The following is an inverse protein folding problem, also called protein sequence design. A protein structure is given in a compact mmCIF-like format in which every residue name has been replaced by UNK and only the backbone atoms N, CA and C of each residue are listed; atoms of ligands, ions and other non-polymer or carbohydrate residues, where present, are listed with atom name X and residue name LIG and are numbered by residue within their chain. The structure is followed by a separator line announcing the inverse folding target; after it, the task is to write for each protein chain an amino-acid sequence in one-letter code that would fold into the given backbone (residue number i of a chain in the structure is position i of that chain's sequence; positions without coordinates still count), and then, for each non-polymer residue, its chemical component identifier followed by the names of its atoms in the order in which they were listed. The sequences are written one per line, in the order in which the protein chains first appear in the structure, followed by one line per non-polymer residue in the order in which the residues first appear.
data_IF_945506946193
#
_entry.id   IF_945506946193
#
_cell.length_a   1.000
_cell.length_b   1.000
_cell.length_c   1.000
_cell.angle_alpha   90.00
_cell.angle_beta   90.00
_cell.angle_gamma   90.00
#
_symmetry.space_group_name_H-M   'P 1'
#
loop_
_entity.id
_entity.type
_entity.pdbx_description
1 polymer ?
#
# COMPACT_ATOMS: atom_id res chain seq x y z
N UNK A 1 -20.94 0.40 -15.14
CA UNK A 1 -21.20 1.98 -14.64
C UNK A 1 -21.83 1.10 -12.99
N UNK A 2 -22.85 0.00 -13.02
CA UNK A 2 -23.00 -0.48 -11.93
C UNK A 2 -22.64 -0.81 -10.63
N UNK A 3 -21.23 -1.68 -11.18
CA UNK A 3 -19.99 -2.08 -10.07
C UNK A 3 -19.45 -0.95 -10.04
N UNK A 4 -19.26 -0.33 -10.34
CA UNK A 4 -18.38 1.10 -10.02
C UNK A 4 -19.43 1.92 -9.02
N UNK A 5 -20.36 2.21 -9.42
CA UNK A 5 -21.13 3.24 -8.71
C UNK A 5 -21.56 2.24 -7.26
N UNK A 6 -21.34 0.87 -7.18
CA UNK A 6 -21.65 0.14 -6.09
C UNK A 6 -20.41 0.26 -4.92
N UNK A 7 -19.57 0.29 -6.03
CA UNK A 7 -17.99 0.24 -5.03
C UNK A 7 -17.64 1.96 -4.78
N UNK A 8 -18.16 2.72 -5.48
CA UNK A 8 -18.12 4.43 -5.04
C UNK A 8 -18.85 4.45 -4.03
N UNK A 9 -20.26 4.12 -3.67
CA UNK A 9 -20.55 4.17 -2.46
C UNK A 9 -20.02 3.56 -1.34
N UNK A 10 -19.83 2.50 -1.43
CA UNK A 10 -19.19 1.50 -0.32
C UNK A 10 -17.73 2.39 0.15
N UNK A 11 -16.79 2.93 -0.67
CA UNK A 11 -15.85 3.09 -0.44
C UNK A 11 -15.90 4.72 -0.48
N UNK A 12 -16.52 4.93 -0.82
CA UNK A 12 -16.97 6.87 -0.58
C UNK A 12 -15.76 7.44 -1.54
N UNK A 13 -15.17 6.81 -2.66
CA UNK A 13 -14.22 6.97 -3.89
C UNK A 13 -15.14 7.20 -5.28
N UNK A 14 -14.74 8.38 -5.48
CA UNK A 14 -15.41 8.33 -6.78
C UNK A 14 -15.17 7.98 -8.20
N UNK A 15 -13.94 7.71 -8.35
CA UNK A 15 -13.26 7.08 -10.11
C UNK A 15 -12.92 5.48 -9.18
N UNK A 16 -13.50 5.28 -10.73
CA UNK A 16 -12.85 3.71 -10.30
C UNK A 16 -12.50 2.95 -12.12
N UNK A 17 -11.39 2.56 -11.77
CA UNK A 17 -11.10 2.16 -12.47
C UNK A 17 -10.80 0.32 -12.84
N UNK A 18 -11.01 -0.62 -13.42
CA UNK A 18 -10.99 -1.59 -13.67
C UNK A 18 -10.05 -2.43 -14.57
N UNK A 19 -9.13 -3.48 -14.32
CA UNK A 19 -8.19 -4.30 -14.95
C UNK A 19 -8.53 -5.36 -14.25
N UNK A 20 -7.34 -6.35 -14.70
CA UNK A 20 -7.59 -8.25 -14.63
C UNK A 20 -6.72 -8.75 -13.26
N UNK A 21 -6.18 -8.09 -12.10
CA UNK A 21 -5.79 -8.49 -11.01
C UNK A 21 -5.32 -7.36 -9.96
N UNK A 22 -5.41 -7.94 -9.20
CA UNK A 22 -4.29 -7.36 -7.88
C UNK A 22 -3.04 -6.47 -8.01
N UNK A 23 -2.19 -7.21 -9.06
CA UNK A 23 -1.23 -7.09 -9.33
C UNK A 23 -0.85 -4.98 -10.50
N UNK A 24 -1.66 -5.76 -10.90
CA UNK A 24 -2.50 -4.74 -12.22
C UNK A 24 -2.53 -2.99 -11.64
N UNK A 25 -3.81 -3.82 -10.30
CA UNK A 25 -4.44 -2.59 -9.44
C UNK A 25 -3.82 -1.93 -8.65
N UNK A 26 -2.32 -2.54 -8.38
CA UNK A 26 -1.34 -2.00 -7.42
C UNK A 26 -0.23 -1.25 -7.98
N UNK A 27 0.46 -1.76 -9.20
CA UNK A 27 1.42 -1.31 -10.19
C UNK A 27 0.44 0.11 -10.92
N UNK A 28 -0.88 0.19 -11.18
CA UNK A 28 -1.66 1.25 -11.44
C UNK A 28 -1.77 2.53 -10.42
N UNK A 29 -2.24 1.59 -9.67
CA UNK A 29 -2.42 2.90 -8.26
C UNK A 29 -0.80 3.72 -7.77
N UNK A 30 0.32 3.05 -7.98
CA UNK A 30 1.30 3.48 -7.57
C UNK A 30 2.32 4.48 -8.67
N UNK A 31 1.68 3.72 -10.06
CA UNK A 31 1.67 4.80 -11.71
C UNK A 31 1.03 5.97 -11.49
N UNK A 32 -0.40 6.27 -10.83
CA UNK A 32 -0.97 7.48 -10.44
C UNK A 32 -0.65 8.41 -9.17
N UNK A 33 0.05 7.67 -8.12
CA UNK A 33 0.58 8.51 -7.54
C UNK A 33 2.10 9.17 -7.73
N UNK A 34 2.71 8.22 -8.59
CA UNK A 34 4.34 9.05 -9.03
C UNK A 34 3.51 9.87 -9.77
N UNK A 35 2.35 10.15 -11.07
CA UNK A 35 2.36 11.13 -11.90
C UNK A 35 1.76 12.73 -10.78
N UNK A 36 0.89 12.08 -9.87
CA UNK A 36 0.44 13.16 -8.98
C UNK A 36 1.41 14.16 -8.43
N UNK A 37 2.52 13.22 -8.06
CA UNK A 37 3.54 13.79 -7.12
C UNK A 37 4.57 14.36 -7.62
N UNK A 38 4.67 13.93 -8.76
CA UNK A 38 6.21 14.01 -9.20
C UNK A 38 7.62 13.40 -8.78
N UNK A 39 6.96 12.59 -8.13
CA UNK A 39 7.97 11.62 -7.32
C UNK A 39 7.82 9.81 -7.36
N UNK A 40 9.19 9.37 -7.88
CA UNK A 40 9.60 8.05 -8.07
C UNK A 40 9.56 7.11 -6.62
N UNK A 41 9.89 7.33 -5.84
CA UNK A 41 9.76 6.09 -4.41
C UNK A 41 8.66 5.67 -4.40
N UNK A 42 8.42 4.51 -3.71
CA UNK A 42 7.55 3.85 -2.79
C UNK A 42 7.91 3.54 -1.42
N UNK A 43 6.70 4.05 -0.53
CA UNK A 43 7.08 3.41 0.40
C UNK A 43 5.73 2.05 1.04
N UNK A 44 6.52 0.79 1.47
CA UNK A 44 5.29 -0.41 2.06
C UNK A 44 5.72 -0.60 3.19
N UNK A 45 4.42 -1.36 3.86
CA UNK A 45 5.11 -2.14 5.56
C UNK A 45 5.84 -3.12 5.32
N UNK A 46 7.25 -3.61 5.87
CA UNK A 46 8.27 -4.49 5.95
C UNK A 46 7.04 -6.00 6.29
N UNK A 47 7.49 -6.74 5.47
CA UNK A 47 6.71 -8.62 4.91
C UNK A 47 5.28 -8.20 4.56
N UNK A 48 4.75 -7.05 3.98
CA UNK A 48 3.90 -6.91 3.12
C UNK A 48 3.68 -7.89 1.90
N UNK A 49 3.11 -7.95 1.35
CA UNK A 49 2.68 -8.01 -0.20
C UNK A 49 1.27 -7.49 -1.03
N UNK A 50 2.00 -6.77 -2.61
CA UNK A 50 1.59 -6.01 -3.03
C UNK A 50 1.22 -6.67 -4.59
N UNK A 51 1.48 -8.18 -4.83
CA UNK A 51 1.76 -8.32 -6.18
C UNK A 51 2.79 -8.29 -6.69
N UNK A 52 3.11 -8.92 -7.54
CA UNK A 52 4.55 -9.49 -8.38
C UNK A 52 5.24 -8.10 -9.18
N UNK A 53 5.06 -7.09 -9.17
CA UNK A 53 5.68 -6.56 -10.24
C UNK A 53 6.90 -5.78 -8.90
N UNK A 54 7.63 -5.48 -9.70
CA UNK A 54 9.04 -5.13 -9.18
C UNK A 54 9.00 -4.50 -8.49
N UNK A 55 8.65 -3.30 -8.05
CA UNK A 55 8.30 -2.15 -7.00
C UNK A 55 8.09 -2.69 -5.78
N UNK A 56 7.05 -3.25 -5.66
CA UNK A 56 6.90 -4.32 -4.24
C UNK A 56 7.03 -5.31 -4.25
N UNK A 57 7.96 -6.12 -4.89
CA UNK A 57 8.95 -7.35 -4.71
C UNK A 57 10.08 -6.88 -3.78
N UNK A 58 9.71 -6.03 -2.72
CA UNK A 58 10.90 -5.71 -1.90
C UNK A 58 10.64 -6.05 -0.48
N UNK A 59 11.36 -6.14 0.54
CA UNK A 59 11.15 -6.63 1.49
C UNK A 59 10.17 -7.42 2.10
N UNK A 60 10.11 -8.95 1.48
CA UNK A 60 8.74 -9.83 1.54
C UNK A 60 9.30 -11.06 2.15
N UNK A 61 9.08 -11.52 3.01
CA UNK A 61 9.53 -13.09 3.54
C UNK A 61 11.10 -13.10 3.94
N UNK A 62 11.53 -11.90 4.87
CA UNK A 62 13.20 -11.74 5.17
C UNK A 62 13.03 -12.79 6.48
N UNK A 63 14.37 -13.33 6.64
CA UNK A 63 14.71 -13.90 7.88
C UNK A 63 14.80 -12.68 9.04
N UNK A 64 14.76 -13.04 9.80
CA UNK A 64 15.17 -11.86 11.18
C UNK A 64 16.52 -11.32 11.01
N UNK A 65 17.61 -11.97 10.60
CA UNK A 65 19.00 -12.03 10.45
C UNK A 65 19.14 -10.84 9.31
N UNK A 66 18.35 -10.72 8.67
CA UNK A 66 18.77 -9.97 6.96
C UNK A 66 17.89 -8.46 7.29
N UNK A 67 16.58 -8.43 8.38
CA UNK A 67 16.48 -7.36 7.95
C UNK A 67 16.91 -5.93 8.86
N UNK A 68 18.03 -6.07 8.84
CA UNK A 68 18.88 -5.21 9.44
C UNK A 68 18.48 -4.40 10.65
N UNK A 69 18.84 -2.87 10.59
CA UNK A 69 18.42 -2.08 11.57
C UNK A 69 16.92 -1.43 11.17
N UNK A 70 15.77 -1.81 12.16
CA UNK A 70 14.35 -1.55 11.72
C UNK A 70 14.20 -0.16 11.91
N UNK A 71 15.32 1.21 12.39
CA UNK A 71 14.75 2.29 12.12
C UNK A 71 15.26 2.79 9.94
N UNK A 72 15.82 1.57 9.72
CA UNK A 72 16.16 1.74 8.20
C UNK A 72 16.46 -0.16 7.44
N UNK A 73 15.53 -0.40 7.52
CA UNK A 73 15.30 -1.89 6.45
C UNK A 73 16.04 -1.77 5.10
N UNK A 74 16.85 -2.73 5.02
CA UNK A 74 18.12 -2.37 3.52
C UNK A 74 16.36 -2.89 2.54
N UNK A 75 16.34 -2.61 1.50
CA UNK A 75 15.49 -3.19 0.39
C UNK A 75 16.39 -4.13 -0.41
N UNK A 76 15.71 -4.86 -0.02
CA UNK A 76 16.01 -6.13 -0.42
C UNK A 76 15.59 -6.94 -0.97
N UNK A 77 15.26 -7.09 -2.73
CA UNK A 77 14.59 -7.70 -3.43
C UNK A 77 14.34 -9.38 -2.79
N UNK A 78 12.89 -9.63 -3.31
CA UNK A 78 12.07 -10.68 -3.21
C UNK A 78 12.80 -11.94 -3.71
N UNK A 79 13.63 -11.76 -4.80
CA UNK A 79 13.69 -12.63 -5.80
C UNK A 79 14.53 -12.23 -6.69
N UNK A 80 15.76 -13.26 -7.52
CA UNK A 80 16.58 -12.66 -8.79
C UNK A 80 15.92 -12.13 -9.78
N UNK A 81 17.02 -11.20 -10.56
CA UNK A 81 15.67 -10.69 -11.55
C UNK A 81 15.36 -9.12 -11.39
N UNK A 82 15.44 -8.36 -10.26
CA UNK A 82 14.71 -7.30 -10.01
C UNK A 82 15.82 -6.66 -10.13
N UNK A 83 15.68 -5.46 -10.94
CA UNK A 83 16.92 -4.77 -10.71
C UNK A 83 17.39 -3.55 -9.67
N UNK A 84 18.18 -3.57 -9.18
CA UNK A 84 18.73 -2.98 -8.00
C UNK A 84 18.20 -1.54 -8.47
N UNK A 85 17.85 -0.58 -9.63
CA UNK A 85 18.05 0.59 -9.47
C UNK A 85 16.27 0.94 -9.13
N UNK A 86 15.04 -0.06 -9.66
CA UNK A 86 13.96 -0.80 -9.24
C UNK A 86 13.99 -0.60 -7.60
N UNK A 87 15.15 -1.88 -7.49
CA UNK A 87 14.73 -2.21 -5.17
C UNK A 87 15.14 -0.84 -4.74
N UNK A 88 15.84 0.06 -4.99
CA UNK A 88 16.83 1.28 -4.54
C UNK A 88 15.43 1.90 -4.00
N UNK A 89 14.28 2.34 -5.06
CA UNK A 89 13.09 2.97 -5.45
C UNK A 89 11.74 2.62 -4.19
N UNK A 90 12.61 1.68 -3.49
CA UNK A 90 11.18 1.07 -2.04
C UNK A 90 11.66 0.95 -0.99
N UNK A 91 11.02 1.59 -0.47
CA UNK A 91 11.57 1.37 1.50
C UNK A 91 10.72 1.14 2.17
N UNK A 92 10.97 0.20 3.15
CA UNK A 92 9.78 -0.38 4.16
C UNK A 92 10.23 0.37 5.52
N UNK A 93 8.79 0.36 6.07
CA UNK A 93 8.53 1.00 7.44
C UNK A 93 8.35 -0.27 7.99
N UNK A 94 7.93 -0.55 9.68
CA UNK A 94 7.35 -1.77 10.63
C UNK A 94 6.02 -1.20 10.59
N UNK A 95 4.99 -2.51 10.82
CA UNK A 95 3.67 -2.26 10.99
C UNK A 95 3.41 -1.77 12.92
N UNK A 96 2.44 -0.76 12.44
CA UNK A 96 2.04 -0.76 14.07
C UNK A 96 2.89 0.16 14.79
N UNK A 97 3.87 1.47 13.73
CA UNK A 97 5.21 2.00 14.84
C UNK A 97 5.12 3.30 13.61
N UNK A 98 3.83 4.10 14.56
CA UNK A 98 3.83 5.67 13.05
C UNK A 98 4.88 5.81 13.97
N UNK A 99 5.87 6.65 14.46
CA UNK A 99 6.66 7.15 14.98
C UNK A 99 7.90 6.69 13.96
N UNK A 100 7.85 5.40 13.90
CA UNK A 100 9.09 4.97 13.06
C UNK A 100 9.10 5.42 11.26
N UNK A 101 7.73 5.25 11.14
CA UNK A 101 6.90 5.68 9.95
C UNK A 101 7.48 7.28 9.64
N UNK A 102 7.25 8.42 10.97
CA UNK A 102 7.43 9.38 10.23
C UNK A 102 8.65 9.94 10.18
N UNK A 103 9.58 9.06 11.35
CA UNK A 103 11.23 9.22 11.47
C UNK A 103 11.56 9.27 9.64
N UNK A 104 11.55 7.96 9.46
CA UNK A 104 11.62 7.59 8.36
C UNK A 104 11.24 8.61 7.15
N UNK A 105 9.63 9.23 7.00
CA UNK A 105 9.78 10.41 6.20
C UNK A 105 10.35 11.41 6.56
N UNK A 106 10.87 12.02 7.69
CA UNK A 106 11.68 13.17 7.76
C UNK A 106 13.01 13.11 7.32
N UNK A 107 13.73 11.98 7.62
CA UNK A 107 14.84 11.53 6.44
C UNK A 107 15.14 11.60 5.54
N UNK A 108 14.27 11.19 4.42
CA UNK A 108 13.99 10.97 3.45
C UNK A 108 13.86 12.21 2.69
N UNK A 109 12.71 13.24 3.64
CA UNK A 109 12.74 15.22 3.15
C UNK A 109 13.87 15.36 3.23
N UNK A 110 14.77 15.35 4.15
CA UNK A 110 16.27 16.02 4.12
C UNK A 110 17.15 15.59 3.03
N UNK A 111 17.13 14.52 2.65
CA UNK A 111 17.54 13.83 1.15
C UNK A 111 17.21 13.91 -0.15
N UNK A 112 15.82 14.98 -0.26
CA UNK A 112 15.12 15.26 -0.96
C UNK A 112 14.38 14.03 -1.63
N UNK A 113 14.24 12.78 -1.07
CA UNK A 113 13.48 11.40 -1.73
C UNK A 113 12.44 11.15 -1.14
N UNK A 114 10.99 12.13 -0.80
CA UNK A 114 10.13 11.55 -0.62
C UNK A 114 9.61 10.88 -1.39
N UNK A 115 8.80 9.51 -0.76
CA UNK A 115 8.37 8.85 -1.74
C UNK A 115 6.72 9.40 -2.59
N UNK A 116 6.12 8.92 -3.04
CA UNK A 116 5.22 9.49 -4.10
C UNK A 116 4.20 8.45 -3.32
N UNK A 117 3.91 7.51 -2.89
CA UNK A 117 2.96 6.82 -1.99
C UNK A 117 3.38 5.89 -1.01
N UNK A 118 2.45 5.80 0.30
CA UNK A 118 2.96 4.74 1.05
C UNK A 118 1.45 3.52 0.78
N UNK A 119 2.05 2.68 0.07
CA UNK A 119 1.01 1.10 -0.04
C UNK A 119 1.24 0.70 1.29
N UNK A 120 0.00 -0.19 1.54
CA UNK A 120 0.15 -0.89 2.82
C UNK A 120 -1.61 -1.51 2.95
N UNK A 121 -1.47 -2.70 3.67
CA UNK A 121 -2.60 -3.67 4.29
C UNK A 121 -3.35 -3.11 5.30
N UNK A 122 -4.55 -2.54 5.39
CA UNK A 122 -5.30 -1.81 6.74
C UNK A 122 -4.89 -3.08 8.00
N UNK A 123 -4.93 -4.20 8.11
CA UNK A 123 -4.48 -5.25 8.56
C UNK A 123 -3.38 -6.15 7.93
N UNK A 124 -2.75 -6.44 8.41
CA UNK A 124 -1.00 -7.00 7.57
C UNK A 124 -1.67 -8.76 7.54
N UNK A 125 -1.65 -9.24 6.43
CA UNK A 125 -2.61 -10.64 6.18
C UNK A 125 -1.72 -11.68 5.42
N UNK A 126 -0.42 -10.85 4.97
CA UNK A 126 0.48 -11.51 4.26
C UNK A 126 1.60 -12.44 5.60
N UNK A 127 1.78 -11.66 6.55
CA UNK A 127 2.44 -12.51 7.68
C UNK A 127 2.26 -13.05 8.86
N UNK A 128 0.62 -13.84 8.73
CA UNK A 128 -0.14 -13.42 9.71
C UNK A 128 -1.15 -12.65 9.55
N UNK A 129 -2.32 -12.74 10.40
CA UNK A 129 -3.26 -11.60 10.60
C UNK A 129 -2.79 -10.59 11.59
N UNK A 130 -2.67 -9.86 11.60
CA UNK A 130 -2.08 -8.65 12.23
C UNK A 130 -2.41 -7.79 12.60
N UNK A 131 -3.54 -6.95 13.10
CA UNK A 131 -4.50 -6.38 13.29
C UNK A 131 -3.92 -4.72 13.50
N UNK A 132 -4.83 -3.81 12.92
CA UNK A 132 -3.76 -2.31 13.57
C UNK A 132 -3.89 -2.05 15.06
N UNK A 133 -2.90 -1.58 15.74
CA UNK A 133 -2.84 -0.82 17.19
C UNK A 133 -4.25 -0.09 16.61
N UNK A 134 -4.90 0.22 17.96
CA UNK A 134 -5.75 1.65 18.31
C UNK A 134 -4.51 3.03 18.29
N UNK A 135 -5.39 3.59 17.26
CA UNK A 135 -4.81 4.68 16.93
C UNK A 135 -3.79 4.81 15.59
N UNK A 136 -3.00 3.58 15.02
CA UNK A 136 -2.22 3.11 14.05
C UNK A 136 -2.43 4.04 12.75
N UNK A 137 -3.86 3.49 12.69
CA UNK A 137 -4.17 4.16 11.19
C UNK A 137 -4.57 5.45 10.88
N UNK A 138 -5.03 6.22 11.89
CA UNK A 138 -5.29 7.41 12.24
C UNK A 138 -3.83 8.11 12.15
N UNK A 139 -2.90 8.17 12.79
CA UNK A 139 -1.29 8.62 12.59
C UNK A 139 -0.87 8.53 11.40
N UNK A 140 -0.94 6.96 11.25
CA UNK A 140 -0.62 6.84 9.39
C UNK A 140 -1.30 8.20 8.18
N UNK A 141 -2.37 8.45 8.55
CA UNK A 141 -3.25 9.49 7.85
C UNK A 141 -2.80 10.61 8.29
N UNK A 142 -2.73 11.20 9.50
CA UNK A 142 -1.96 12.48 9.54
C UNK A 142 -0.82 12.26 8.79
N UNK A 143 0.35 11.65 8.73
CA UNK A 143 1.71 11.34 8.57
C UNK A 143 1.61 11.72 7.07
N UNK A 144 0.61 10.47 6.12
CA UNK A 144 0.61 11.07 5.29
C UNK A 144 0.66 12.55 4.44
N UNK A 145 -1.06 12.71 5.21
CA UNK A 145 -1.33 14.33 4.60
C UNK A 145 -0.33 14.96 4.87
N UNK A 146 0.57 15.72 5.88
CA UNK A 146 1.83 16.28 6.52
C UNK A 146 2.80 16.20 5.79
N UNK A 147 3.47 15.04 4.98
CA UNK A 147 4.47 14.88 3.96
C UNK A 147 3.96 14.59 2.75
N UNK A 148 2.59 15.24 2.59
CA UNK A 148 1.94 15.14 0.87
C UNK A 148 2.17 14.13 0.29
N UNK A 149 1.92 13.21 0.78
CA UNK A 149 2.03 11.03 -0.06
C UNK A 149 1.25 10.80 -0.31
N UNK A 150 0.31 10.29 -1.18
CA UNK A 150 -0.79 9.37 -1.51
C UNK A 150 -0.77 8.23 -0.64
N UNK A 151 -1.78 7.97 0.21
CA UNK A 151 -2.20 6.84 1.14
C UNK A 151 -2.86 6.10 0.06
N UNK A 152 -2.12 4.66 -0.03
CA UNK A 152 -2.74 3.44 -0.83
C UNK A 152 -3.01 2.25 0.26
N UNK A 153 -4.62 2.25 0.20
CA UNK A 153 -5.01 0.81 1.11
C UNK A 153 -5.06 -0.16 0.20
N UNK A 154 -4.06 -1.06 0.19
CA UNK A 154 -4.55 -2.54 -0.44
C UNK A 154 -5.69 -3.37 -0.12
N UNK A 155 -7.01 -3.35 -0.39
CA UNK A 155 -7.69 -4.35 -0.18
C UNK A 155 -7.83 -5.66 -0.97
N UNK A 156 -7.20 -5.99 -1.87
CA UNK A 156 -6.94 -6.89 -2.52
C UNK A 156 -7.60 -8.57 -2.00
N UNK A 157 -7.34 -8.38 0.09
CA UNK A 157 -7.54 -9.30 0.30
C UNK A 157 -8.85 -9.05 1.46
N UNK A 158 -8.73 -7.96 1.35
CA UNK A 158 -10.01 -7.54 3.23
C UNK A 158 -11.16 -6.88 2.23
N UNK A 159 -11.05 -6.87 0.98
CA UNK A 159 -12.08 -5.99 0.07
C UNK A 159 -13.43 -7.10 -0.11
N UNK A 160 -14.79 -6.91 0.52
CA UNK A 160 -15.85 -7.40 -0.01
C UNK A 160 -15.79 -8.55 1.08
N UNK A 161 -14.64 -8.44 1.83
CA UNK A 161 -14.81 -10.08 2.71
C UNK A 161 -15.29 -9.88 4.16
N UNK A 162 -14.48 -8.89 4.89
CA UNK A 162 -14.35 -8.53 6.64
C UNK A 162 -15.26 -7.45 6.61
N UNK A 163 -15.95 -6.16 5.29
CA UNK A 163 -17.15 -5.72 5.74
C UNK A 163 -17.76 -5.05 3.88
N UNK A 164 -18.58 -4.46 3.42
CA UNK A 164 -18.86 -3.92 2.77
C UNK A 164 -18.55 -3.29 2.06
N UNK A 165 -17.79 -2.06 2.61
CA UNK A 165 -16.07 -1.30 2.35
C UNK A 165 -14.91 -1.73 2.70
N UNK A 166 -15.03 -3.24 2.98
CA UNK A 166 -14.03 -3.97 3.13
C UNK A 166 -13.14 -3.37 4.51
N UNK A 167 -11.51 -3.36 4.54
CA UNK A 167 -11.26 -2.95 5.46
C UNK A 167 -11.45 -1.39 5.97
N UNK A 168 -11.39 -0.41 4.77
CA UNK A 168 -11.44 0.60 4.84
C UNK A 168 -12.57 1.01 5.73
N UNK A 169 -14.02 0.30 5.58
CA UNK A 169 -15.36 0.63 6.18
C UNK A 169 -14.96 0.29 7.98
N UNK A 170 -14.47 -1.25 8.15
CA UNK A 170 -14.36 -1.37 9.34
C UNK A 170 -13.50 -1.06 10.27
N UNK A 171 -12.06 -0.29 9.95
CA UNK A 171 -11.79 0.80 10.58
C UNK A 171 -11.73 1.84 10.28
N UNK A 172 -12.56 2.45 9.90
CA UNK A 172 -13.55 3.77 9.45
C UNK A 172 -12.53 5.22 9.28
N UNK A 173 -11.44 4.60 8.10
CA UNK A 173 -10.27 5.44 7.21
C UNK A 173 -10.93 5.38 6.14
N UNK A 174 -10.50 6.63 5.57
CA UNK A 174 -10.47 7.59 4.39
C UNK A 174 -8.90 7.49 3.52
N UNK A 175 -8.30 6.40 3.34
CA UNK A 175 -7.46 6.45 2.12
C UNK A 175 -7.49 7.46 0.93
N UNK A 176 -6.54 7.59 0.03
CA UNK A 176 -7.02 8.49 -0.82
C UNK A 176 -6.95 7.39 -2.11
N UNK A 177 -6.59 6.05 -2.32
CA UNK A 177 -7.19 5.03 -2.88
C UNK A 177 -7.33 4.26 -2.73
N UNK A 178 -7.80 3.15 -3.04
CA UNK A 178 -8.12 1.34 -2.51
C UNK A 178 -7.30 0.76 -3.78
N UNK A 179 -7.19 -0.53 -3.59
CA UNK A 179 -6.75 -1.72 -4.81
C UNK A 179 -8.05 -2.72 -4.42
N UNK A 180 -8.74 -3.08 -5.03
CA UNK A 180 -8.88 -4.60 -5.02
C UNK A 180 -8.91 -5.33 -5.84
N UNK A 181 -8.93 -6.77 -5.73
CA UNK A 181 -9.31 -8.04 -6.69
C UNK A 181 -9.95 -8.88 -5.46
N UNK A 182 -9.76 -10.43 -6.39
CA UNK A 182 -10.17 -11.88 -5.43
C UNK A 182 -11.46 -11.74 -5.38
N UNK A 183 -12.59 -11.14 -4.19
CA UNK A 183 -13.26 -11.58 -3.86
C UNK A 183 -14.30 -10.41 -5.13
N UNK A 184 -13.29 -9.90 -5.11
CA UNK A 184 -14.64 -8.70 -6.64
C UNK A 184 -14.75 -9.65 -7.59
N UNK A 185 -13.83 -10.22 -8.29
CA UNK A 185 -13.67 -11.04 -9.32
C UNK A 185 -15.21 -12.17 -9.48
N UNK A 186 -15.42 -12.81 -8.05
CA UNK A 186 -16.04 -13.87 -8.00
C UNK A 186 -15.69 -14.89 -8.65
N UNK A 187 -14.61 -15.13 -8.74
CA UNK A 187 -13.36 -16.25 -9.50
C UNK A 187 -13.45 -15.99 -11.24
N UNK A 188 -13.82 -14.57 -11.72
CA UNK A 188 -13.27 -13.79 -13.04
C UNK A 188 -11.98 -13.44 -12.77
N UNK A 189 -10.96 -13.32 -13.36
CA UNK A 189 -10.31 -11.91 -13.19
C UNK A 189 -10.18 -10.55 -13.59
N UNK A 190 -10.15 -10.26 -12.24
CA UNK A 190 -10.93 -8.67 -12.08
C UNK A 190 -10.13 -8.35 -11.10
N UNK A 191 -9.65 -7.06 -11.09
CA UNK A 191 -9.03 -5.87 -10.44
C UNK A 191 -9.81 -4.69 -10.25
N UNK A 192 -9.32 -3.71 -9.52
CA UNK A 192 -10.25 -2.42 -9.60
C UNK A 192 -9.14 -1.13 -8.95
N UNK A 193 -9.13 0.05 -9.12
CA UNK A 193 -8.56 1.00 -8.30
C UNK A 193 -9.55 1.82 -8.33
N UNK A 194 -9.86 2.21 -7.02
CA UNK A 194 -10.55 3.45 -6.26
C UNK A 194 -9.51 4.75 -6.09
N UNK A 195 -10.08 5.88 -6.39
CA UNK A 195 -9.60 7.11 -5.88
C UNK A 195 -10.19 8.20 -6.01
N UNK A 196 -9.66 9.36 -4.91
CA UNK A 196 -10.82 10.16 -4.67
C UNK A 196 -10.58 11.25 -6.10
#
# INVERSE_FOLDING_TARGET
YIVAEHLAARWKLPRWRFVNSGSEATMDAIRIARALTGRDGVMKIFGSYHGHHDYVMVDIGLNVYDMGDRENYPSIPYGEGIPDVVTQMTVAVPFNDAPALERRLERLQTEGKLPACLIMEAALMNCGVILPEPGYLAEVRRITKKYGIVWIIDEVKTGLTVAAGGATELFGIQPDMVCLAKALGAGLPTGAIGAT
#
